data_IF_664157930838
#
_entry.id   IF_664157930838
#
_cell.length_a   1.000
_cell.length_b   1.000
_cell.length_c   1.000
_cell.angle_alpha   90.00
_cell.angle_beta   90.00
_cell.angle_gamma   90.00
#
_symmetry.space_group_name_H-M   'P 1'
#
loop_
_entity.id
_entity.type
_entity.pdbx_description
1 polymer ?
#
# COMPACT_ATOMS: atom_id res chain seq x y z
N UNK A 1 20.57 15.21 17.28
CA UNK A 1 20.00 14.74 16.01
C UNK A 1 20.09 15.76 14.94
N UNK A 2 20.60 15.81 14.03
CA UNK A 2 20.98 16.39 12.59
C UNK A 2 20.02 17.44 11.68
N UNK A 3 20.28 18.01 11.22
CA UNK A 3 19.59 18.64 10.20
C UNK A 3 18.63 18.21 9.25
N UNK A 4 19.30 17.09 8.29
CA UNK A 4 19.04 16.38 7.90
C UNK A 4 18.46 15.15 7.98
N UNK A 5 18.68 14.46 9.43
CA UNK A 5 17.25 13.54 10.29
C UNK A 5 16.03 14.03 10.20
N UNK A 6 15.65 15.39 10.36
CA UNK A 6 14.55 16.75 10.97
C UNK A 6 13.95 16.62 9.33
N UNK A 7 14.72 16.95 8.25
CA UNK A 7 14.25 16.86 7.07
C UNK A 7 13.67 15.42 6.42
N UNK A 8 14.49 14.99 7.05
CA UNK A 8 13.55 13.16 6.47
C UNK A 8 12.57 13.09 6.76
N UNK A 9 12.47 13.24 8.14
CA UNK A 9 11.00 13.31 9.53
C UNK A 9 10.13 13.78 8.94
N UNK A 10 10.30 15.22 8.46
CA UNK A 10 8.93 16.14 8.05
C UNK A 10 8.88 15.67 6.49
N UNK A 11 9.31 14.79 5.44
CA UNK A 11 8.83 14.70 4.53
C UNK A 11 8.13 13.18 4.49
N UNK A 12 9.08 12.26 5.39
CA UNK A 12 7.38 10.65 5.66
C UNK A 12 6.82 11.21 6.22
N UNK A 13 6.14 12.57 6.79
CA UNK A 13 4.75 12.96 7.82
C UNK A 13 4.28 13.66 6.44
N UNK A 14 4.82 14.34 5.29
CA UNK A 14 4.15 15.08 4.58
C UNK A 14 3.86 14.34 3.52
N UNK A 15 4.18 12.88 2.97
CA UNK A 15 4.16 11.61 2.25
C UNK A 15 2.71 11.03 2.63
N UNK A 16 2.74 10.42 4.19
CA UNK A 16 1.72 10.00 4.83
C UNK A 16 0.67 10.61 4.77
N UNK A 17 0.53 12.08 4.75
CA UNK A 17 -0.25 12.95 5.07
C UNK A 17 -1.35 12.62 3.40
N UNK A 18 -0.33 13.18 2.28
CA UNK A 18 -1.08 13.09 1.10
C UNK A 18 -1.69 11.32 0.76
N UNK A 19 -1.37 10.40 1.02
CA UNK A 19 -1.36 8.84 0.76
C UNK A 19 -2.59 8.83 1.45
N UNK A 20 -2.74 9.20 2.58
CA UNK A 20 -3.78 9.02 3.60
C UNK A 20 -5.25 9.87 2.87
N UNK A 21 -4.95 10.98 2.73
CA UNK A 21 -6.39 11.79 1.68
C UNK A 21 -6.44 11.19 0.41
N UNK A 22 -5.51 10.56 -0.19
CA UNK A 22 -6.03 9.63 -1.12
C UNK A 22 -6.33 7.93 -0.87
N UNK A 23 -6.38 7.86 0.12
CA UNK A 23 -6.57 6.29 0.18
C UNK A 23 -7.61 5.60 -0.34
N UNK A 24 -9.29 6.27 0.24
CA UNK A 24 -10.34 6.59 -0.78
C UNK A 24 -10.50 6.42 -2.12
N UNK A 25 -10.17 6.87 -2.71
CA UNK A 25 -9.69 7.72 -4.27
C UNK A 25 -9.34 6.16 -5.03
N UNK A 26 -8.18 5.43 -3.96
CA UNK A 26 -7.30 4.54 -4.70
C UNK A 26 -8.15 3.30 -4.51
N UNK A 27 -8.82 2.94 -3.03
CA UNK A 27 -9.50 1.88 -2.92
C UNK A 27 -10.48 1.85 -3.75
N UNK A 28 -11.67 2.68 -4.16
CA UNK A 28 -12.52 2.55 -5.02
C UNK A 28 -11.89 2.55 -6.71
N UNK A 29 -10.67 2.45 -6.85
CA UNK A 29 -10.16 2.64 -8.11
C UNK A 29 -9.85 0.87 -8.45
N UNK A 30 -9.02 -0.11 -7.10
CA UNK A 30 -8.82 -1.26 -7.53
C UNK A 30 -9.98 -2.13 -6.40
N UNK A 31 -11.23 -2.03 -5.65
CA UNK A 31 -12.09 -2.73 -5.57
C UNK A 31 -12.64 -3.50 -6.94
N UNK A 32 -12.76 -2.70 -7.77
CA UNK A 32 -13.33 -3.99 -8.86
C UNK A 32 -12.04 -4.97 -9.21
N UNK A 33 -11.29 -4.90 -9.65
CA UNK A 33 -9.84 -5.70 -9.58
C UNK A 33 -9.70 -6.91 -8.75
N UNK A 34 -9.77 -6.52 -7.05
CA UNK A 34 -9.95 -8.07 -6.51
C UNK A 34 -11.25 -8.40 -7.00
N UNK A 35 -12.54 -7.74 -6.98
CA UNK A 35 -13.72 -8.90 -7.71
C UNK A 35 -13.38 -9.53 -8.94
N UNK A 36 -12.67 -8.75 -9.92
CA UNK A 36 -12.20 -9.50 -11.45
C UNK A 36 -11.78 -10.82 -10.98
N UNK A 37 -10.50 -10.46 -10.40
CA UNK A 37 -9.63 -11.82 -10.14
C UNK A 37 -10.09 -12.83 -9.23
N UNK A 38 -10.97 -12.68 -8.07
CA UNK A 38 -11.56 -13.47 -7.52
C UNK A 38 -10.34 -13.53 -6.04
N UNK A 39 -9.93 -12.51 -6.16
CA UNK A 39 -9.20 -12.17 -4.90
C UNK A 39 -9.32 -11.74 -3.78
N UNK A 40 -8.87 -12.32 -2.48
CA UNK A 40 -9.35 -12.47 -1.40
C UNK A 40 -8.30 -12.11 -0.45
N UNK A 41 -9.15 -11.01 0.91
CA UNK A 41 -7.88 -11.12 1.36
C UNK A 41 -7.97 -12.18 2.83
N UNK A 42 -6.91 -12.47 3.37
CA UNK A 42 -6.71 -12.81 4.60
C UNK A 42 -7.44 -13.95 5.07
N UNK A 43 -8.20 -14.94 4.25
CA UNK A 43 -8.59 -16.06 4.03
C UNK A 43 -10.41 -16.36 4.08
N UNK A 44 -11.20 -15.33 4.03
CA UNK A 44 -12.40 -15.37 4.07
C UNK A 44 -13.07 -15.33 2.41
N UNK A 45 -14.07 -16.35 2.37
CA UNK A 45 -14.32 -16.73 0.32
C UNK A 45 -14.85 -15.64 -0.01
N UNK A 46 -14.93 -14.23 0.43
CA UNK A 46 -15.67 -13.28 -0.34
C UNK A 46 -14.40 -11.89 -0.70
N UNK A 47 -14.65 -11.37 -2.01
CA UNK A 47 -14.17 -10.40 -2.15
C UNK A 47 -14.40 -9.58 -1.22
N UNK A 48 -13.10 -8.55 -1.15
CA UNK A 48 -12.92 -7.40 -0.03
C UNK A 48 -13.95 -6.54 -0.20
N UNK A 49 -14.51 -5.63 1.03
CA UNK A 49 -14.88 -4.55 0.26
C UNK A 49 -14.30 -3.71 0.25
N UNK A 50 -14.73 -2.28 -0.27
CA UNK A 50 -14.08 -0.73 -0.16
C UNK A 50 -13.08 -0.47 1.13
N UNK A 51 -14.10 -0.71 2.34
CA UNK A 51 -13.73 -0.18 3.67
C UNK A 51 -12.35 -1.45 3.90
N UNK A 52 -12.40 -2.56 3.40
CA UNK A 52 -11.26 -3.18 4.03
C UNK A 52 -9.98 -3.44 3.27
N UNK A 53 -10.17 -2.91 2.23
CA UNK A 53 -8.91 -2.07 0.83
C UNK A 53 -8.54 -0.23 1.70
N UNK A 54 -9.08 -0.41 2.07
CA UNK A 54 -8.92 1.31 2.86
C UNK A 54 -8.46 0.78 4.14
N UNK A 55 -8.75 -0.11 4.85
CA UNK A 55 -8.03 -0.32 6.41
C UNK A 55 -6.81 -0.87 5.61
N UNK A 56 -6.37 -1.51 4.85
CA UNK A 56 -5.14 -2.35 4.55
C UNK A 56 -4.12 -1.54 4.30
N UNK A 57 -4.93 -0.63 3.11
CA UNK A 57 -3.77 0.45 3.27
C UNK A 57 -3.28 1.83 3.88
N UNK A 58 -4.02 1.78 4.72
CA UNK A 58 -4.03 2.56 6.35
C UNK A 58 -2.66 1.91 6.70
N UNK A 59 -2.86 0.64 6.89
CA UNK A 59 -1.83 0.04 7.82
C UNK A 59 -0.79 -0.05 6.97
N UNK A 60 -0.57 -0.41 5.55
CA UNK A 60 0.74 -0.16 5.12
C UNK A 60 1.35 0.86 4.51
N UNK A 61 0.43 2.06 4.80
CA UNK A 61 0.74 3.91 4.74
C UNK A 61 1.70 3.84 6.56
N UNK A 62 0.91 3.41 7.36
CA UNK A 62 1.77 2.94 8.47
C UNK A 62 2.59 2.56 8.64
N UNK A 63 3.51 1.55 8.04
CA UNK A 63 3.94 0.90 8.09
C UNK A 63 5.41 1.80 7.04
N UNK A 64 4.86 3.09 6.36
CA UNK A 64 5.50 3.62 5.82
C UNK A 64 7.04 4.59 6.93
N UNK A 65 8.51 4.19 6.46
CA UNK A 65 9.10 4.01 7.81
C UNK A 65 10.04 3.14 7.53
N UNK A 66 11.26 3.26 6.59
CA UNK A 66 11.80 2.48 6.55
C UNK A 66 12.64 2.32 4.64
N UNK A 67 13.74 1.61 4.60
CA UNK A 67 14.27 0.81 3.64
C UNK A 67 13.35 -1.17 3.52
N UNK A 68 12.48 -1.37 2.63
CA UNK A 68 11.38 -2.10 2.25
C UNK A 68 10.55 -2.34 1.71
N UNK A 69 9.63 -3.52 1.51
CA UNK A 69 8.56 -3.54 1.37
C UNK A 69 7.51 -4.09 1.86
N UNK A 70 6.10 -3.71 2.45
CA UNK A 70 5.20 -3.91 2.98
C UNK A 70 4.50 -4.45 2.52
N UNK A 71 4.04 -6.00 2.46
CA UNK A 71 2.43 -6.12 1.90
C UNK A 71 1.22 -7.08 2.45
N UNK A 72 0.43 -6.69 2.44
CA UNK A 72 -0.70 -6.71 2.68
C UNK A 72 -2.71 -7.30 1.90
N UNK A 73 -2.85 -8.66 2.09
CA UNK A 73 -3.39 -9.52 1.33
C UNK A 73 -3.07 -9.20 -0.46
N UNK A 74 -1.97 -9.20 -0.81
CA UNK A 74 -2.24 -8.61 -2.21
C UNK A 74 -1.71 -6.89 -2.77
N UNK A 75 -1.83 -6.20 -1.74
CA UNK A 75 -1.50 -5.00 -1.99
C UNK A 75 0.12 -4.92 -1.22
N UNK A 76 1.03 -4.24 -1.84
CA UNK A 76 2.39 -3.97 -2.17
C UNK A 76 2.71 -2.52 -2.00
N UNK A 77 3.83 -2.08 -1.27
CA UNK A 77 3.45 -0.54 -0.79
C UNK A 77 4.84 -0.44 -1.35
N UNK A 78 5.97 -0.21 -2.41
CA UNK A 78 6.91 -0.15 -2.20
C UNK A 78 7.76 1.34 -2.63
N UNK A 79 8.48 1.29 -1.77
CA UNK A 79 9.31 2.91 -1.35
C UNK A 79 10.68 3.08 -2.05
N UNK A 80 10.87 4.01 -3.26
CA UNK A 80 12.07 4.25 -3.87
C UNK A 80 12.72 5.88 -3.06
N UNK A 81 14.04 6.04 -2.38
CA UNK A 81 14.17 7.06 -1.88
C UNK A 81 14.97 7.51 -2.71
N UNK A 82 15.47 7.09 -3.92
CA UNK A 82 16.73 7.82 -4.69
C UNK A 82 15.68 8.31 -5.64
N UNK A 83 14.64 7.64 -5.96
CA UNK A 83 13.74 8.61 -7.39
C UNK A 83 12.54 9.07 -6.49
N UNK A 84 12.41 9.04 -5.66
CA UNK A 84 11.45 9.65 -4.08
C UNK A 84 9.91 9.18 -4.83
N UNK A 85 9.82 7.83 -5.45
CA UNK A 85 8.45 7.58 -5.66
C UNK A 85 8.11 6.78 -4.74
N UNK A 86 6.68 6.39 -4.36
CA UNK A 86 6.11 5.42 -3.68
C UNK A 86 5.09 4.91 -4.86
N UNK A 87 5.30 3.43 -4.58
CA UNK A 87 4.39 2.51 -5.66
C UNK A 87 3.08 2.01 -4.93
N UNK A 88 2.30 2.15 -4.90
CA UNK A 88 1.16 0.80 -4.80
C UNK A 88 1.21 0.06 -5.80
N UNK A 89 1.45 -1.06 -5.51
CA UNK A 89 1.36 -2.18 -7.04
C UNK A 89 0.04 -3.38 -6.33
N UNK A 90 -0.17 -3.93 -7.02
CA UNK A 90 -1.02 -5.38 -6.77
C UNK A 90 0.14 -6.24 -7.16
N UNK A 91 0.30 -7.36 -6.63
CA UNK A 91 0.93 -8.70 -6.66
C UNK A 91 -0.02 -9.60 -6.83
N UNK A 92 -0.19 -10.47 -7.93
CA UNK A 92 -1.44 -11.27 -8.72
C UNK A 92 -0.33 -12.29 -8.99
N UNK A 93 -0.12 -12.90 -7.56
CA UNK A 93 0.92 -14.29 -7.87
C UNK A 93 -0.38 -15.76 -8.59
N UNK A 94 -0.31 -16.03 -9.72
CA UNK A 94 -1.01 -17.08 -10.03
C UNK A 94 0.93 -17.42 -10.73
N UNK A 95 0.62 -18.78 -10.96
CA UNK A 95 2.09 -19.90 -11.20
C UNK A 95 3.30 -19.14 -10.29
N UNK A 96 3.29 -20.67 -9.60
CA UNK A 96 4.49 -21.22 -9.51
C UNK A 96 4.45 -22.04 -10.68
N UNK A 97 4.93 -22.12 -12.22
CA UNK A 97 6.05 -23.22 -12.73
C UNK A 97 7.25 -24.07 -12.48
N UNK A 98 6.84 -25.30 -12.17
CA UNK A 98 7.69 -26.11 -12.05
C UNK A 98 7.90 -26.69 -13.37
#
# INVERSE_FOLDING_TARGET
>A
MNELNKKLVQFEKDVKGILYEKVSEFAEKVAPLYKLLDWKWGEDDFPPTQSEIERALGELIDCFGGEGSCSSGGLEVSFDKDASEIGISFRYSDYTYF
#
